data_IF_862987223104
#
_entry.id   IF_862987223104
#
_cell.length_a   1.000
_cell.length_b   1.000
_cell.length_c   1.000
_cell.angle_alpha   90.00
_cell.angle_beta   90.00
_cell.angle_gamma   90.00
#
_symmetry.space_group_name_H-M   'P 1'
#
loop_
_entity.id
_entity.type
_entity.pdbx_description
1 polymer ?
#
# COMPACT_ATOMS: atom_id res chain seq x y z
N UNK A 1 8.69 16.30 -6.19
CA UNK A 1 7.76 15.24 -5.75
C UNK A 1 8.28 14.44 -4.95
N UNK A 2 8.62 13.98 -5.63
CA UNK A 2 9.51 12.33 -4.82
C UNK A 2 10.20 12.34 -3.55
N UNK A 3 11.13 13.09 -3.49
CA UNK A 3 12.21 13.51 -2.87
C UNK A 3 11.26 14.19 -0.99
N UNK A 4 10.39 15.02 -1.79
CA UNK A 4 9.69 15.33 -0.37
C UNK A 4 8.46 14.31 0.23
N UNK A 5 8.20 12.83 -0.18
CA UNK A 5 7.96 11.69 0.37
C UNK A 5 9.05 11.13 0.95
N UNK A 6 9.77 10.88 0.54
CA UNK A 6 11.43 10.20 0.93
C UNK A 6 11.50 10.73 2.61
N UNK A 7 12.05 12.29 2.51
CA UNK A 7 11.97 13.29 3.66
C UNK A 7 10.91 12.84 4.58
N UNK A 8 9.84 12.85 4.33
CA UNK A 8 8.64 12.95 4.73
C UNK A 8 8.37 11.75 5.43
N UNK A 9 8.89 10.10 5.08
CA UNK A 9 8.83 9.03 5.43
C UNK A 9 10.21 8.64 6.49
N UNK A 10 11.07 9.41 6.36
CA UNK A 10 12.53 9.43 7.19
C UNK A 10 12.05 10.02 8.58
N UNK A 11 11.42 11.34 8.27
CA UNK A 11 11.04 11.64 9.35
C UNK A 11 9.72 11.31 10.43
N UNK A 12 9.17 10.66 9.60
CA UNK A 12 7.96 9.39 10.45
C UNK A 12 8.92 8.41 11.09
N UNK A 13 10.00 8.08 10.34
CA UNK A 13 10.55 6.56 10.78
C UNK A 13 11.30 6.79 12.01
N UNK A 14 12.25 7.78 12.12
CA UNK A 14 12.61 8.68 13.57
C UNK A 14 11.55 9.08 14.46
N UNK A 15 10.80 9.81 14.05
CA UNK A 15 9.90 10.01 15.56
C UNK A 15 9.08 8.23 15.55
N UNK A 16 9.17 7.66 15.08
CA UNK A 16 8.49 5.92 15.31
C UNK A 16 9.57 5.58 16.48
N UNK A 17 11.04 5.95 15.54
CA UNK A 17 12.29 5.41 16.72
C UNK A 17 12.71 6.05 18.30
N UNK A 18 12.33 7.44 17.84
CA UNK A 18 12.41 7.88 19.23
C UNK A 18 11.11 7.25 20.25
N UNK A 19 10.39 7.37 19.80
CA UNK A 19 8.86 6.79 20.41
C UNK A 19 9.34 5.53 20.85
N UNK A 20 9.74 4.60 20.11
CA UNK A 20 10.38 3.15 20.65
C UNK A 20 11.26 3.54 22.12
N UNK A 21 12.28 3.96 21.49
CA UNK A 21 13.30 4.11 22.54
C UNK A 21 13.04 4.70 24.22
N UNK A 22 12.00 5.89 23.88
CA UNK A 22 11.33 6.76 25.22
C UNK A 22 10.17 6.05 26.01
N UNK A 23 9.46 4.63 25.32
CA UNK A 23 8.04 3.93 25.74
C UNK A 23 8.75 2.46 25.68
N UNK A 24 10.31 2.01 26.25
CA UNK A 24 10.46 0.58 26.72
C UNK A 24 9.97 -0.16 27.65
N UNK A 25 8.95 0.42 28.27
CA UNK A 25 8.44 -0.22 29.25
C UNK A 25 6.88 -1.16 28.99
N UNK A 26 7.53 -2.29 29.09
CA UNK A 26 6.91 -4.01 29.34
C UNK A 26 5.63 -4.04 29.27
N UNK A 27 4.68 -4.39 28.97
CA UNK A 27 3.50 -4.82 28.86
C UNK A 27 2.97 -5.96 28.52
N UNK A 28 2.08 -6.44 29.29
CA UNK A 28 1.54 -8.08 29.45
C UNK A 28 0.34 -7.26 28.22
N UNK A 29 0.56 -8.39 26.84
CA UNK A 29 -0.34 -8.75 25.90
C UNK A 29 -0.62 -9.76 25.72
N UNK A 30 -2.22 -9.51 25.31
CA UNK A 30 -3.09 -10.64 26.09
C UNK A 30 -4.15 -10.56 24.36
N UNK A 31 -4.16 -12.03 23.73
CA UNK A 31 -5.35 -11.55 22.30
C UNK A 31 -5.71 -13.30 22.25
N UNK A 32 -7.02 -12.84 22.29
CA UNK A 32 -7.45 -14.57 22.29
C UNK A 32 -6.96 -15.81 22.88
N UNK A 33 -6.35 -16.73 23.16
CA UNK A 33 -5.86 -17.54 24.08
C UNK A 33 -4.14 -17.53 24.53
N UNK A 34 -3.75 -16.24 23.96
CA UNK A 34 -2.03 -16.64 23.93
C UNK A 34 -2.26 -15.18 24.86
N UNK A 35 -0.74 -15.31 25.54
CA UNK A 35 -0.22 -14.01 26.08
C UNK A 35 1.19 -13.61 26.30
N UNK A 36 1.61 -12.43 26.00
CA UNK A 36 3.56 -12.05 25.89
C UNK A 36 3.73 -10.85 26.55
N UNK A 37 4.71 -10.97 26.87
CA UNK A 37 5.50 -9.50 27.34
C UNK A 37 5.82 -8.98 26.02
N UNK A 38 5.94 -7.76 25.82
CA UNK A 38 6.54 -6.98 24.97
C UNK A 38 6.95 -5.41 25.38
N UNK A 39 8.28 -4.58 24.22
CA UNK A 39 7.99 -3.35 24.93
C UNK A 39 6.74 -2.20 24.64
N UNK A 40 5.67 -1.34 25.08
CA UNK A 40 4.64 -0.66 24.47
C UNK A 40 5.11 0.05 23.32
N UNK A 41 5.78 0.14 23.13
CA UNK A 41 6.58 1.08 21.88
C UNK A 41 6.28 -0.11 20.40
N UNK A 42 7.22 -1.09 20.34
CA UNK A 42 7.19 -2.08 19.84
C UNK A 42 5.72 -2.72 18.96
N UNK A 43 5.31 -2.96 20.47
CA UNK A 43 3.56 -3.43 19.96
C UNK A 43 2.99 -2.63 19.25
N UNK A 44 3.00 -0.93 19.53
CA UNK A 44 2.38 0.07 18.81
C UNK A 44 2.99 0.32 17.66
N UNK A 45 4.25 -0.08 17.16
CA UNK A 45 4.75 -0.01 15.86
C UNK A 45 4.33 -1.24 15.03
N UNK A 46 4.45 -2.45 15.41
CA UNK A 46 3.94 -3.34 14.53
C UNK A 46 2.73 -3.18 14.28
N UNK A 47 1.91 -3.11 15.12
CA UNK A 47 0.24 -2.81 15.12
C UNK A 47 -0.17 -1.33 13.58
N UNK A 48 0.81 -0.52 13.60
CA UNK A 48 0.67 0.64 12.62
C UNK A 48 1.36 -0.31 11.51
N UNK A 49 2.37 -1.24 11.39
CA UNK A 49 3.07 -1.45 10.22
C UNK A 49 1.95 -2.78 9.69
N UNK A 50 0.90 -3.48 10.25
CA UNK A 50 0.13 -4.30 10.32
C UNK A 50 -1.00 -3.32 9.33
N UNK A 51 -1.69 -2.43 10.21
CA UNK A 51 -2.55 -1.40 9.81
C UNK A 51 -2.02 -0.78 8.11
N UNK A 52 -0.59 -0.24 7.99
CA UNK A 52 -0.38 -0.20 6.78
C UNK A 52 -0.45 -1.38 5.59
N UNK A 53 0.45 -2.68 5.74
CA UNK A 53 0.23 -3.44 4.85
C UNK A 53 -1.65 -4.20 4.67
N UNK A 54 -2.07 -3.93 5.87
CA UNK A 54 -3.75 -4.32 5.60
C UNK A 54 -4.39 -2.89 4.66
N UNK A 55 -3.93 -1.86 4.56
CA UNK A 55 -4.36 -0.86 3.98
C UNK A 55 -3.50 -0.82 2.66
N UNK A 56 -2.44 -1.23 2.49
CA UNK A 56 -2.02 -1.42 1.29
C UNK A 56 -2.76 -2.99 0.25
N UNK A 57 -2.97 -3.74 1.25
CA UNK A 57 -3.96 -4.51 0.42
C UNK A 57 -4.62 -4.59 -0.34
N UNK A 58 -6.26 -3.46 0.78
CA UNK A 58 -6.92 -3.05 0.37
C UNK A 58 -7.29 -2.01 -0.99
N UNK A 59 -6.01 -1.49 -0.84
CA UNK A 59 -6.02 -0.92 -1.87
C UNK A 59 -5.55 -1.46 -3.82
N UNK A 60 -4.98 -2.94 -3.40
CA UNK A 60 -4.34 -4.02 -4.91
C UNK A 60 -6.20 -4.67 -4.93
N UNK A 61 -7.22 -3.92 -4.34
CA UNK A 61 -8.51 -4.85 -4.83
C UNK A 61 -9.07 -4.31 -5.81
N UNK A 62 -9.25 -3.22 -5.53
CA UNK A 62 -9.79 -2.16 -6.98
C UNK A 62 -8.61 -1.90 -7.82
N UNK A 63 -7.65 -1.74 -7.69
CA UNK A 63 -6.94 -1.62 -9.15
C UNK A 63 -6.88 -2.69 -10.10
N UNK A 64 -6.88 -4.52 -9.38
CA UNK A 64 -7.51 -5.48 -10.19
C UNK A 64 -8.68 -5.47 -11.15
N UNK A 65 -9.33 -4.77 -10.46
CA UNK A 65 -10.80 -4.72 -11.27
C UNK A 65 -10.89 -3.02 -12.05
N UNK A 66 -10.35 -2.12 -11.78
CA UNK A 66 -9.44 -1.30 -13.16
C UNK A 66 -9.21 -2.16 -14.42
N UNK A 67 -8.32 -2.67 -13.74
CA UNK A 67 -7.27 -3.48 -15.08
C UNK A 67 -8.28 -4.36 -15.74
N UNK A 68 -9.06 -5.05 -15.57
CA UNK A 68 -9.91 -5.91 -15.81
C UNK A 68 -10.47 -5.40 -16.63
N UNK A 69 -11.83 -3.76 -16.56
CA UNK A 69 -11.90 -3.15 -17.35
C UNK A 69 -11.77 -2.73 -18.49
N UNK A 70 -10.02 -1.94 -18.40
CA UNK A 70 -9.26 -1.66 -18.98
C UNK A 70 -9.29 -2.64 -20.14
N UNK A 71 -9.06 -3.84 -19.86
CA UNK A 71 -8.76 -4.95 -21.09
C UNK A 71 -9.83 -5.26 -21.68
N UNK A 72 -11.02 -5.08 -20.89
CA UNK A 72 -12.58 -5.28 -21.82
C UNK A 72 -12.55 -4.70 -22.59
N UNK A 73 -12.14 -2.91 -22.41
CA UNK A 73 -12.54 -2.11 -23.60
C UNK A 73 -11.60 -2.01 -24.77
N UNK A 74 -10.30 -2.56 -24.87
CA UNK A 74 -9.41 -3.02 -25.35
C UNK A 74 -9.67 -3.84 -26.63
N UNK A 75 -10.41 -4.71 -26.26
CA UNK A 75 -10.83 -5.79 -27.41
C UNK A 75 -12.44 -5.16 -27.68
N UNK A 76 -12.70 -4.26 -27.25
CA UNK A 76 -14.13 -3.48 -28.29
C UNK A 76 -13.58 -2.59 -28.93
N UNK A 77 -12.41 -2.39 -29.29
CA UNK A 77 -12.11 -1.29 -30.36
C UNK A 77 -12.02 -2.35 -31.27
N UNK A 78 -12.81 -2.34 -32.33
CA UNK A 78 -12.26 -3.25 -33.92
C UNK A 78 -10.94 -2.38 -34.26
N UNK A 79 -10.10 -3.35 -34.67
CA UNK A 79 -9.20 -2.83 -35.59
C UNK A 79 -9.91 -1.85 -36.35
N UNK A 80 -9.24 -0.91 -36.80
CA UNK A 80 -10.13 0.29 -38.11
C UNK A 80 -9.24 -0.58 -38.78
N UNK A 81 -10.24 -0.97 -40.11
CA UNK A 81 -9.87 -1.66 -41.61
C UNK A 81 -8.61 -0.54 -42.16
N UNK A 82 -7.93 -1.12 -42.30
CA UNK A 82 -6.94 0.16 -43.37
C UNK A 82 -7.47 0.57 -44.53
N UNK A 83 -7.63 2.17 -44.25
CA UNK A 83 -8.51 2.68 -45.24
C UNK A 83 -8.06 2.32 -46.46
N UNK A 84 -9.15 2.31 -47.45
CA UNK A 84 -8.74 1.46 -48.52
C UNK A 84 -8.00 2.89 -49.22
N UNK A 85 -6.30 2.67 -49.40
CA UNK A 85 -5.88 3.49 -50.53
C UNK A 85 -6.45 4.48 -51.35
N UNK A 86 -6.98 5.19 -51.13
CA UNK A 86 -7.91 6.17 -52.32
C UNK A 86 -7.16 6.01 -53.55
N UNK A 87 -8.06 5.36 -54.75
CA UNK A 87 -7.37 4.96 -56.43
C UNK A 87 -6.75 6.23 -56.44
N UNK A 88 -5.64 6.24 -57.02
CA UNK A 88 -4.65 7.17 -57.18
C UNK A 88 -5.49 7.81 -58.95
N UNK A 89 -5.82 8.68 -58.97
CA UNK A 89 -6.49 8.84 -60.02
C UNK A 89 -5.22 10.00 -60.63
#
# INVERSE_FOLDING_TARGET
MMMAYLISALVLALLALIFALQNTATIMIRFLFWSFRGSLAVVLLLDLALGVVIGALAMLIPLTRAYREAARLKRRIPAEPPEPLAPAA
#
